data_IF_900223467470
#
_entry.id   IF_900223467470
#
_cell.length_a   1.000
_cell.length_b   1.000
_cell.length_c   1.000
_cell.angle_alpha   90.00
_cell.angle_beta   90.00
_cell.angle_gamma   90.00
#
_symmetry.space_group_name_H-M   'P 1'
#
loop_
_entity.id
_entity.type
_entity.pdbx_description
1 polymer ?
#
# COMPACT_ATOMS: atom_id res chain seq x y z
N UNK A 1 -10.09 35.74 -1.99
CA UNK A 1 -11.61 33.98 -2.10
C UNK A 1 -10.58 32.85 -1.14
N UNK A 2 -11.25 32.58 -0.47
CA UNK A 2 -11.21 31.18 0.51
C UNK A 2 -11.64 29.97 -0.12
N UNK A 3 -11.12 28.67 -0.97
CA UNK A 3 -11.22 28.20 -1.89
C UNK A 3 -11.95 27.28 -0.58
N UNK A 4 -13.46 27.11 -0.64
CA UNK A 4 -14.83 26.35 -0.04
C UNK A 4 -13.81 24.65 -0.36
N UNK A 5 -12.83 24.61 0.74
CA UNK A 5 -12.49 23.09 0.76
C UNK A 5 -13.79 22.27 1.49
N UNK A 6 -14.16 21.87 0.60
CA UNK A 6 -15.37 20.77 1.51
C UNK A 6 -14.67 20.14 2.06
N UNK A 7 -14.92 19.28 2.80
CA UNK A 7 -13.92 17.74 3.60
C UNK A 7 -15.28 17.16 2.97
N UNK A 8 -14.20 15.95 2.52
CA UNK A 8 -14.78 14.85 2.00
C UNK A 8 -15.94 14.10 2.69
N UNK A 9 -16.90 13.75 1.89
CA UNK A 9 -18.28 13.20 2.30
C UNK A 9 -17.54 11.95 2.70
N UNK A 10 -18.74 11.14 3.41
CA UNK A 10 -17.82 9.55 3.56
C UNK A 10 -18.69 9.05 2.12
N UNK A 11 -18.97 9.19 1.13
CA UNK A 11 -19.37 9.14 -0.68
C UNK A 11 -18.07 8.85 -0.59
N UNK A 12 -16.77 10.20 -0.83
CA UNK A 12 -15.85 10.49 -1.20
C UNK A 12 -14.68 9.33 -0.88
N UNK A 13 -14.46 8.87 0.43
CA UNK A 13 -13.64 7.53 0.51
C UNK A 13 -13.91 6.14 -0.10
N UNK A 14 -12.93 5.50 0.32
CA UNK A 14 -12.64 3.95 -0.26
C UNK A 14 -13.02 3.95 -1.49
N UNK A 15 -12.17 5.14 -2.72
CA UNK A 15 -12.30 5.34 -3.20
C UNK A 15 -11.30 5.21 -4.50
N UNK A 16 -10.98 5.22 -5.74
CA UNK A 16 -10.39 5.13 -6.74
C UNK A 16 -9.99 5.99 -7.60
N UNK A 17 -10.20 7.82 -7.81
CA UNK A 17 -10.23 8.59 -9.26
C UNK A 17 -9.26 8.41 -10.28
N UNK A 18 -9.61 8.56 -11.44
CA UNK A 18 -8.28 8.82 -12.32
C UNK A 18 -9.17 10.13 -12.89
N UNK A 19 -8.02 10.60 -13.73
CA UNK A 19 -7.89 12.32 -14.13
C UNK A 19 -6.97 12.33 -14.55
N UNK A 20 -7.20 13.42 -16.00
CA UNK A 20 -6.16 13.52 -17.07
C UNK A 20 -5.99 15.24 -17.40
N UNK A 21 -4.34 15.43 -17.48
CA UNK A 21 -3.99 16.61 -17.57
C UNK A 21 -4.27 16.61 -19.11
N UNK A 22 -4.93 17.20 -20.16
CA UNK A 22 -4.87 17.16 -21.17
C UNK A 22 -3.38 18.05 -21.74
N UNK A 23 -3.42 19.23 -21.23
CA UNK A 23 -2.26 19.94 -21.85
C UNK A 23 -0.76 19.90 -21.75
N UNK A 24 -0.83 18.69 -20.99
CA UNK A 24 0.00 18.28 -20.46
C UNK A 24 0.73 16.52 -20.70
N UNK A 25 -0.69 16.01 -21.48
CA UNK A 25 -0.25 14.64 -21.85
C UNK A 25 -0.27 13.50 -20.84
N UNK A 26 -0.65 14.16 -19.40
CA UNK A 26 -0.02 13.58 -18.27
C UNK A 26 -1.63 12.40 -17.83
N UNK A 27 -1.60 11.65 -17.41
CA UNK A 27 -2.96 11.09 -16.32
C UNK A 27 -2.56 10.79 -14.95
N UNK A 28 -3.38 10.40 -14.04
CA UNK A 28 -3.06 10.32 -12.71
C UNK A 28 -4.30 9.58 -12.40
N UNK A 29 -3.92 8.94 -10.68
CA UNK A 29 -5.10 8.87 -10.10
C UNK A 29 -4.61 8.91 -8.74
N UNK A 30 -5.94 9.02 -7.72
CA UNK A 30 -6.27 9.59 -6.58
C UNK A 30 -6.89 8.25 -5.80
N UNK A 31 -6.49 7.62 -4.64
CA UNK A 31 -7.16 6.94 -3.93
C UNK A 31 -6.92 7.48 -1.87
N UNK A 32 -8.61 7.81 -1.58
CA UNK A 32 -8.27 7.95 -0.19
C UNK A 32 -9.52 6.63 0.38
N UNK A 33 -8.48 6.12 1.17
CA UNK A 33 -9.29 5.42 2.39
C UNK A 33 -9.47 5.84 3.64
N UNK A 34 -10.11 5.08 4.04
CA UNK A 34 -11.30 5.33 5.64
C UNK A 34 -12.09 4.49 6.03
N UNK A 35 -12.67 4.46 5.81
CA UNK A 35 -13.75 2.88 6.65
C UNK A 35 -12.73 1.51 6.21
N UNK A 36 -12.91 1.35 4.86
CA UNK A 36 -11.79 0.14 4.72
C UNK A 36 -10.61 -0.21 5.27
N UNK A 37 -10.37 1.08 5.78
CA UNK A 37 -8.38 1.19 6.69
C UNK A 37 -8.63 0.44 7.89
N UNK A 38 -10.04 1.18 8.35
CA UNK A 38 -10.82 0.83 9.80
C UNK A 38 -10.53 -0.59 9.91
N UNK A 39 -11.46 -0.95 9.06
CA UNK A 39 -12.05 -2.52 9.69
C UNK A 39 -10.72 -3.41 9.04
N UNK A 40 -9.97 -3.08 8.28
CA UNK A 40 -8.33 -3.97 8.23
C UNK A 40 -7.49 -3.65 9.59
N UNK A 41 -7.38 -2.48 9.81
CA UNK A 41 -6.51 -1.96 11.04
C UNK A 41 -6.39 -2.33 12.31
N UNK A 42 -8.26 -2.41 12.87
CA UNK A 42 -8.92 -2.98 14.08
C UNK A 42 -9.25 -4.12 13.95
N UNK A 43 -8.79 -5.08 12.96
CA UNK A 43 -8.73 -6.53 13.06
C UNK A 43 -7.67 -6.64 13.71
N UNK A 44 -6.84 -6.39 13.59
CA UNK A 44 -5.34 -6.57 14.13
C UNK A 44 -4.63 -5.71 15.63
N UNK A 45 -5.03 -5.88 16.50
CA UNK A 45 -4.06 -4.78 17.69
C UNK A 45 -2.67 -4.60 17.46
N UNK A 46 -2.50 -3.69 16.07
CA UNK A 46 -1.28 -3.41 15.58
C UNK A 46 -0.13 -2.45 16.53
N UNK A 47 0.80 -2.05 16.94
CA UNK A 47 1.40 -0.80 17.46
C UNK A 47 1.13 0.43 16.14
N UNK A 48 1.54 1.42 16.66
CA UNK A 48 1.21 2.87 16.00
C UNK A 48 2.37 2.23 15.00
N UNK A 49 3.39 2.15 14.70
CA UNK A 49 4.39 2.07 13.84
C UNK A 49 3.64 1.13 12.56
N UNK A 50 3.50 0.17 12.80
CA UNK A 50 3.36 -0.97 12.25
C UNK A 50 1.36 -0.80 11.22
N UNK A 51 0.49 0.13 12.51
CA UNK A 51 -0.24 0.41 11.30
C UNK A 51 -0.45 1.66 10.40
N UNK A 52 1.15 3.12 10.71
CA UNK A 52 1.37 3.89 9.86
C UNK A 52 1.57 3.14 8.97
N UNK A 53 2.41 1.66 8.86
CA UNK A 53 3.29 1.12 7.92
C UNK A 53 2.29 0.20 6.88
N UNK A 54 1.02 -0.07 7.87
CA UNK A 54 0.41 -0.78 7.32
C UNK A 54 -0.71 -0.32 5.97
N UNK A 55 -1.17 1.14 6.63
CA UNK A 55 -1.88 1.75 5.84
C UNK A 55 -1.64 2.41 4.81
N UNK A 56 -0.27 2.82 4.73
CA UNK A 56 0.48 3.26 3.75
C UNK A 56 0.90 2.02 2.48
N UNK A 57 0.80 0.93 2.82
CA UNK A 57 1.01 0.07 2.30
C UNK A 57 -0.41 -0.44 0.90
N UNK A 58 -1.41 -0.37 2.19
CA UNK A 58 -2.92 -0.48 1.94
C UNK A 58 -3.41 0.56 1.09
N UNK A 59 -2.57 1.49 0.86
CA UNK A 59 -3.58 3.13 0.24
C UNK A 59 -2.47 2.66 -1.39
N UNK A 60 -1.37 2.01 -1.01
CA UNK A 60 -0.50 1.89 -2.40
C UNK A 60 -1.70 0.62 -3.24
N UNK A 61 -1.41 -0.34 -2.51
CA UNK A 61 -2.27 -1.62 -2.86
C UNK A 61 -3.54 -1.37 -3.96
N UNK A 62 -4.61 -0.03 -3.54
CA UNK A 62 -5.51 0.04 -3.81
C UNK A 62 -4.93 0.88 -5.08
N UNK A 63 -4.35 2.30 -4.51
CA UNK A 63 -3.68 2.64 -6.15
C UNK A 63 -3.47 2.17 -7.18
N UNK A 64 -2.71 1.22 -7.20
CA UNK A 64 -2.10 0.55 -8.22
C UNK A 64 -2.90 -1.29 -8.89
N UNK A 65 -3.51 -1.19 -7.68
CA UNK A 65 -5.01 -2.43 -7.84
C UNK A 65 -6.25 -1.50 -8.75
N UNK A 66 -6.30 -0.56 -8.84
CA UNK A 66 -7.14 0.07 -9.47
C UNK A 66 -7.27 -0.06 -10.97
N UNK A 67 -5.71 0.07 -10.99
CA UNK A 67 -5.32 -0.18 -12.48
C UNK A 67 -5.53 -1.51 -13.39
N UNK A 68 -6.01 -2.05 -12.60
CA UNK A 68 -6.76 -4.14 -13.00
C UNK A 68 -7.63 -3.58 -13.79
N UNK A 69 -7.54 -4.33 -15.14
CA UNK A 69 -8.77 -4.44 -15.75
C UNK A 69 -9.82 -5.80 -15.88
N UNK A 70 -10.86 -5.64 -15.17
CA UNK A 70 -11.65 -7.15 -15.08
C UNK A 70 -11.60 -6.84 -13.73
N UNK A 71 -12.60 -7.40 -12.86
CA UNK A 71 -13.23 -8.26 -11.82
C UNK A 71 -12.18 -9.47 -11.10
N UNK A 72 -11.46 -10.36 -12.24
CA UNK A 72 -10.72 -11.30 -12.05
C UNK A 72 -9.07 -11.09 -11.65
N UNK A 73 -8.63 -9.93 -12.05
CA UNK A 73 -7.40 -9.68 -11.59
C UNK A 73 -7.24 -9.62 -10.58
N UNK A 74 -5.82 -9.56 -9.55
CA UNK A 74 -5.24 -9.09 -8.42
C UNK A 74 -3.94 -8.85 -8.66
N UNK A 75 -3.68 -7.99 -7.83
CA UNK A 75 -2.49 -7.45 -7.29
C UNK A 75 -2.03 -7.59 -5.91
N UNK A 76 -1.27 -8.44 -5.60
CA UNK A 76 -0.02 -8.63 -4.29
C UNK A 76 0.76 -7.61 -4.53
N UNK A 77 1.00 -7.02 -3.75
CA UNK A 77 2.30 -6.38 -2.92
C UNK A 77 2.37 -6.76 -1.50
N UNK A 78 4.10 -7.21 -1.69
CA UNK A 78 4.87 -7.89 -0.58
C UNK A 78 6.24 -7.40 -0.36
N UNK A 79 6.17 -7.33 0.85
CA UNK A 79 7.47 -6.78 1.34
C UNK A 79 8.11 -7.87 2.32
N UNK A 80 9.47 -8.65 1.99
CA UNK A 80 9.33 -9.52 2.59
C UNK A 80 11.23 -9.21 3.46
N UNK A 81 12.06 -9.65 4.55
CA UNK A 81 12.56 -9.27 4.92
C UNK A 81 13.42 -10.91 5.64
N UNK A 82 14.93 -10.74 5.85
CA UNK A 82 15.57 -12.31 6.19
C UNK A 82 15.50 -12.07 7.50
N UNK A 83 15.71 -10.78 8.15
CA UNK A 83 16.26 -10.48 9.53
C UNK A 83 15.54 -9.17 10.40
N UNK A 84 14.63 -8.57 8.94
CA UNK A 84 14.23 -7.04 9.92
C UNK A 84 13.03 -7.32 10.90
N UNK A 85 12.53 -6.66 11.97
CA UNK A 85 11.53 -6.63 12.80
C UNK A 85 10.39 -6.93 12.12
N UNK A 86 9.79 -6.58 11.13
CA UNK A 86 9.17 -6.99 10.32
C UNK A 86 9.83 -8.09 9.09
N UNK A 87 9.03 -9.38 9.15
CA UNK A 87 9.08 -10.65 8.30
C UNK A 87 8.48 -10.66 7.18
N UNK A 88 6.65 -10.23 7.43
CA UNK A 88 6.07 -10.04 5.75
C UNK A 88 4.98 -9.36 6.02
N UNK A 89 5.29 -8.50 5.02
CA UNK A 89 3.61 -7.76 4.85
C UNK A 89 3.50 -7.97 3.80
N UNK A 90 1.92 -8.42 4.03
CA UNK A 90 1.51 -8.52 2.18
C UNK A 90 0.01 -7.89 2.34
N UNK A 91 -0.20 -6.92 1.22
CA UNK A 91 -1.39 -6.31 0.78
C UNK A 91 -2.18 -6.95 -0.47
N UNK A 92 -3.25 -7.33 -0.83
CA UNK A 92 -3.83 -8.16 -1.63
C UNK A 92 -5.24 -6.96 -2.09
N UNK A 93 -5.10 -7.11 -3.68
CA UNK A 93 -6.26 -6.38 -4.13
C UNK A 93 -7.19 -6.88 -5.17
N UNK A 94 -8.46 -7.38 -4.75
CA UNK A 94 -9.41 -8.09 -5.99
C UNK A 94 -10.36 -8.16 -5.93
N UNK A 95 -11.11 -7.36 -7.05
CA UNK A 95 -13.01 -7.17 -7.13
C UNK A 95 -13.08 -6.16 -6.26
N UNK A 96 -12.47 -5.47 -6.10
CA UNK A 96 -12.51 -4.07 -5.46
C UNK A 96 -12.45 -4.30 -3.56
N UNK A 97 -11.93 -5.74 -3.68
CA UNK A 97 -11.53 -5.42 -2.36
C UNK A 97 -10.52 -5.46 -2.04
N UNK A 98 -9.69 -5.17 -0.79
CA UNK A 98 -8.74 -5.09 0.07
C UNK A 98 -7.93 -5.96 1.45
N UNK A 99 -7.14 -6.34 1.44
CA UNK A 99 -6.71 -7.06 2.49
C UNK A 99 -5.36 -7.01 3.03
N UNK A 100 -5.09 -7.09 4.05
CA UNK A 100 -3.62 -6.55 4.28
C UNK A 100 -2.86 -6.81 5.82
N UNK A 101 -1.74 -7.37 6.05
CA UNK A 101 -1.30 -8.73 6.86
C UNK A 101 0.30 -7.79 6.96
N UNK A 102 0.52 -8.28 8.33
CA UNK A 102 2.14 -8.01 9.00
C UNK A 102 2.27 -8.96 9.86
N UNK A 103 3.74 -9.73 10.04
CA UNK A 103 4.08 -10.47 10.78
C UNK A 103 5.37 -9.49 11.34
N UNK A 104 5.56 -9.09 12.69
CA UNK A 104 6.55 -8.17 13.17
C UNK A 104 6.87 -9.17 14.50
N UNK A 105 8.33 -8.79 14.56
CA UNK A 105 8.95 -9.08 16.20
C UNK A 105 8.58 -7.92 17.05
N UNK A 106 7.98 -8.27 17.97
CA UNK A 106 6.97 -7.16 18.86
C UNK A 106 7.70 -6.85 19.86
N UNK A 107 8.66 -7.62 20.53
CA UNK A 107 10.40 -7.46 21.29
C UNK A 107 11.19 -6.03 20.88
N UNK A 108 11.24 -6.42 19.27
CA UNK A 108 12.49 -5.75 18.75
C UNK A 108 11.68 -4.67 18.55
N UNK A 109 10.54 -4.34 17.72
CA UNK A 109 9.22 -3.05 17.96
C UNK A 109 9.57 -2.22 18.68
N UNK A 110 9.39 -2.79 20.08
CA UNK A 110 9.57 -1.82 21.06
C UNK A 110 10.70 -1.43 21.61
N UNK A 111 11.78 -1.80 20.76
CA UNK A 111 12.89 -1.33 21.03
C UNK A 111 13.90 -0.60 20.29
N UNK A 112 13.32 0.09 19.04
CA UNK A 112 13.33 0.85 18.51
C UNK A 112 12.89 2.40 18.55
N UNK A 113 13.17 3.53 18.03
CA UNK A 113 12.21 4.45 18.26
C UNK A 113 10.57 4.44 17.62
N UNK A 114 10.09 5.38 18.44
CA UNK A 114 8.67 5.65 18.02
C UNK A 114 8.44 6.30 16.39
N UNK A 115 9.02 6.81 15.88
CA UNK A 115 9.09 6.78 14.61
C UNK A 115 9.93 6.37 13.56
N UNK A 116 10.26 4.95 13.74
CA UNK A 116 11.52 4.20 12.78
C UNK A 116 11.31 3.96 11.99
N UNK A 117 12.71 4.48 10.95
CA UNK A 117 13.07 4.15 9.55
C UNK A 117 12.41 3.24 9.03
N UNK A 118 12.14 3.18 7.53
CA UNK A 118 12.09 2.20 6.25
C UNK A 118 12.69 1.02 6.89
N UNK A 119 14.62 1.13 6.86
CA UNK A 119 15.28 0.29 7.34
C UNK A 119 15.22 0.06 8.70
N UNK A 120 15.05 0.90 9.71
CA UNK A 120 14.79 0.08 10.95
C UNK A 120 13.65 -1.35 10.85
N UNK A 121 12.65 -1.03 9.96
CA UNK A 121 11.72 -1.94 10.18
C UNK A 121 12.04 -2.98 9.71
N UNK A 122 12.77 -2.65 8.40
CA UNK A 122 12.53 -4.08 7.33
C UNK A 122 14.30 -4.42 7.07
N UNK A 123 15.12 -3.76 7.36
CA UNK A 123 16.25 -4.22 7.37
C UNK A 123 16.67 -4.00 5.97
N UNK A 124 17.63 -4.98 5.10
CA UNK A 124 17.39 -5.25 4.05
C UNK A 124 16.63 -6.53 3.42
N UNK A 125 15.56 -5.58 2.68
CA UNK A 125 14.69 -6.52 2.24
C UNK A 125 14.24 -6.16 0.68
N UNK A 126 13.46 -6.26 0.23
CA UNK A 126 12.58 -6.15 -1.09
C UNK A 126 11.01 -6.27 -1.21
N UNK A 127 10.52 -5.28 -1.93
CA UNK A 127 9.36 -5.56 -2.15
C UNK A 127 9.10 -5.82 -3.45
N UNK A 128 7.92 -7.04 -3.65
CA UNK A 128 7.52 -7.70 -4.81
C UNK A 128 6.46 -6.83 -4.99
N UNK A 129 5.48 -6.29 -6.03
CA UNK A 129 4.57 -5.87 -6.89
C UNK A 129 4.23 -7.34 -7.88
N UNK A 130 3.06 -7.83 -7.68
CA UNK A 130 2.71 -8.86 -8.52
C UNK A 130 1.30 -8.87 -9.16
N UNK A 131 1.40 -8.16 -10.58
CA UNK A 131 -0.26 -8.26 -11.21
C UNK A 131 -0.28 -9.65 -11.84
N UNK A 132 -1.35 -10.30 -11.66
CA UNK A 132 -2.37 -11.02 -12.29
C UNK A 132 -3.39 -10.77 -13.25
N UNK A 133 -3.29 -11.07 -14.16
CA UNK A 133 -4.16 -10.34 -15.19
C UNK A 133 -4.79 -11.65 -15.38
N UNK A 134 -6.13 -12.05 -14.91
CA UNK A 134 -7.05 -13.34 -15.36
C UNK A 134 -7.90 -13.53 -16.34
N UNK A 135 -7.77 -12.07 -17.07
CA UNK A 135 -8.02 -12.15 -18.62
C UNK A 135 -7.36 -12.34 -19.64
N UNK A 136 -6.11 -11.79 -19.48
CA UNK A 136 -4.75 -12.50 -20.83
C UNK A 136 -4.48 -13.48 -19.91
N UNK A 137 -4.53 -14.18 -18.77
CA UNK A 137 -3.28 -15.04 -18.46
C UNK A 137 -2.15 -14.88 -17.91
N UNK A 138 -1.66 -13.45 -18.37
CA UNK A 138 -0.82 -12.83 -17.71
C UNK A 138 -0.46 -12.48 -16.60
N UNK A 139 1.30 -12.92 -15.89
CA UNK A 139 1.49 -12.61 -14.43
C UNK A 139 2.63 -11.19 -14.74
N UNK A 140 2.68 -10.37 -14.21
CA UNK A 140 3.68 -9.50 -14.23
C UNK A 140 4.35 -9.29 -12.90
N UNK A 141 5.57 -9.57 -12.40
CA UNK A 141 6.08 -9.25 -11.15
C UNK A 141 7.11 -8.11 -11.18
N UNK A 142 7.48 -7.24 -10.56
CA UNK A 142 8.57 -6.45 -10.28
C UNK A 142 9.36 -6.96 -9.27
N UNK A 143 10.15 -6.60 -8.48
CA UNK A 143 11.26 -6.69 -7.46
C UNK A 143 12.15 -5.20 -7.65
N UNK A 144 11.82 -4.91 -5.96
CA UNK A 144 12.23 -3.64 -5.90
C UNK A 144 13.20 -3.77 -4.73
N UNK A 145 14.29 -2.70 -4.43
CA UNK A 145 14.85 -2.77 -2.99
C UNK A 145 13.40 -2.15 -2.18
N UNK A 146 14.23 -2.22 -0.80
CA UNK A 146 13.34 -1.72 0.23
C UNK A 146 14.16 -0.73 0.91
N UNK A 147 14.66 0.60 -0.51
CA UNK A 147 15.40 1.70 -0.03
C UNK A 147 14.39 3.01 0.03
N UNK A 148 14.89 3.94 0.56
CA UNK A 148 14.30 5.21 1.14
C UNK A 148 13.38 5.39 2.05
N UNK A 149 12.97 6.54 2.03
CA UNK A 149 12.38 7.06 3.82
C UNK A 149 10.79 5.96 4.35
N UNK A 150 10.55 5.94 3.03
CA UNK A 150 8.87 5.01 2.84
C UNK A 150 8.85 4.27 1.86
N UNK A 151 7.83 3.30 2.00
CA UNK A 151 7.23 2.59 0.97
C UNK A 151 6.84 3.33 -0.30
N UNK A 152 6.50 4.39 -0.59
CA UNK A 152 6.38 4.93 -1.70
C UNK A 152 7.68 5.31 -2.82
N UNK A 153 8.45 5.52 -1.54
CA UNK A 153 9.60 6.15 -2.29
C UNK A 153 10.62 4.87 -2.94
N UNK A 154 10.60 3.62 -2.10
CA UNK A 154 10.68 2.34 -2.65
C UNK A 154 10.18 1.82 -3.54
N UNK A 155 8.54 1.75 -3.52
CA UNK A 155 7.58 1.58 -4.86
C UNK A 155 8.00 2.61 -6.04
N UNK A 156 8.60 3.81 -5.87
CA UNK A 156 8.52 4.53 -7.41
C UNK A 156 9.86 3.87 -8.10
N UNK A 157 10.44 2.45 -7.40
CA UNK A 157 11.61 2.43 -8.24
C UNK A 157 10.98 1.31 -9.23
N UNK A 158 9.49 0.85 -9.12
CA UNK A 158 9.35 -0.14 -9.86
C UNK A 158 9.21 0.64 -11.36
#
# INVERSE_FOLDING_TARGET
MVDDMQEPTATDLDRAIGFTIPDRDARGRITRLGPVLDSILSAHAYPPAIETLLAEALALTALLGSTLKGEEGQLTLQAQTQNGVVRLMVCDFKAGELRGYVDYDAERLAALPEAPSLFALFGNGYLAITFDQAVTGERYQGIVPLDGDSLSDAAQSY
#
